data_IF_120186280032
#
_entry.id   IF_120186280032
#
_cell.length_a   1.000
_cell.length_b   1.000
_cell.length_c   1.000
_cell.angle_alpha   90.00
_cell.angle_beta   90.00
_cell.angle_gamma   90.00
#
_symmetry.space_group_name_H-M   'P 1'
#
loop_
_entity.id
_entity.type
_entity.pdbx_description
1 polymer ?
#
# COMPACT_ATOMS: atom_id res chain seq x y z
N UNK A 1 10.51 -6.93 1.85
CA UNK A 1 11.01 -5.55 1.00
C UNK A 1 12.14 -5.75 -0.38
N UNK A 2 12.85 -6.03 0.27
CA UNK A 2 13.93 -6.89 -0.86
C UNK A 2 13.10 -7.73 -1.91
N UNK A 3 12.50 -8.60 -1.53
CA UNK A 3 12.15 -9.21 -2.93
C UNK A 3 11.07 -8.22 -3.20
N UNK A 4 10.51 -7.51 -2.76
CA UNK A 4 9.00 -6.24 -3.85
C UNK A 4 10.36 -5.85 -5.27
N UNK A 5 11.62 -5.83 -4.50
CA UNK A 5 12.26 -4.90 -6.11
C UNK A 5 12.63 -5.36 -6.83
N UNK A 6 12.14 -6.94 -7.09
CA UNK A 6 12.66 -8.11 -8.34
C UNK A 6 11.56 -7.90 -8.99
N UNK A 7 9.88 -7.81 -8.23
CA UNK A 7 8.86 -7.67 -9.13
C UNK A 7 8.86 -6.10 -9.74
N UNK A 8 9.36 -5.11 -9.27
CA UNK A 8 9.41 -3.88 -10.28
C UNK A 8 10.32 -3.66 -11.43
N UNK A 9 11.65 -4.73 -11.40
CA UNK A 9 12.86 -4.65 -12.29
C UNK A 9 11.71 -5.52 -13.27
N UNK A 10 11.42 -6.94 -13.23
CA UNK A 10 10.73 -7.96 -14.40
C UNK A 10 9.27 -7.15 -14.65
N UNK A 11 8.52 -6.47 -14.05
CA UNK A 11 7.75 -5.54 -15.07
C UNK A 11 8.39 -4.12 -15.65
N UNK A 12 9.28 -3.58 -15.07
CA UNK A 12 9.82 -2.81 -16.05
C UNK A 12 10.23 -3.01 -17.68
N UNK A 13 11.45 -3.93 -17.21
CA UNK A 13 12.01 -4.66 -18.54
C UNK A 13 11.06 -5.59 -19.09
N UNK A 14 9.95 -6.09 -19.15
CA UNK A 14 9.02 -6.38 -19.77
C UNK A 14 7.93 -5.12 -20.62
N UNK A 15 7.93 -4.10 -19.99
CA UNK A 15 6.73 -2.98 -20.51
C UNK A 15 7.56 -2.27 -21.55
N UNK A 16 8.94 -1.90 -20.93
CA UNK A 16 10.51 -1.11 -22.12
C UNK A 16 11.81 -1.85 -21.98
N UNK A 17 12.06 -2.95 -23.03
CA UNK A 17 12.59 -3.93 -23.01
C UNK A 17 14.34 -3.18 -23.31
N UNK A 18 13.91 -1.69 -24.06
CA UNK A 18 15.05 -1.38 -24.57
C UNK A 18 15.44 -0.10 -23.87
N UNK A 19 14.66 0.35 -22.32
CA UNK A 19 15.20 0.40 -20.88
C UNK A 19 15.35 2.33 -21.58
N UNK A 20 14.16 2.91 -22.61
CA UNK A 20 14.06 4.19 -23.00
C UNK A 20 13.44 4.94 -22.58
N UNK A 21 12.40 4.71 -21.40
CA UNK A 21 11.40 5.36 -21.52
C UNK A 21 10.80 5.26 -19.97
N UNK A 22 10.62 5.91 -18.90
CA UNK A 22 10.28 5.87 -17.97
C UNK A 22 8.87 5.12 -17.33
N UNK A 23 8.30 4.85 -16.36
CA UNK A 23 7.24 3.72 -16.15
C UNK A 23 6.66 5.10 -14.94
N UNK A 24 5.71 5.41 -14.78
CA UNK A 24 4.95 5.16 -13.49
C UNK A 24 4.05 3.73 -12.90
N UNK A 25 4.07 3.72 -11.51
CA UNK A 25 3.79 2.39 -10.68
C UNK A 25 3.25 2.93 -9.54
N UNK A 26 1.71 2.82 -9.46
CA UNK A 26 0.87 3.08 -8.55
C UNK A 26 0.95 1.76 -8.01
N UNK A 27 0.85 1.91 -6.55
CA UNK A 27 1.05 1.23 -5.54
C UNK A 27 -0.08 1.43 -4.47
N UNK A 28 -1.26 0.53 -4.10
CA UNK A 28 -1.95 0.88 -2.91
C UNK A 28 -1.03 0.31 -1.86
N UNK A 29 -1.15 1.42 -0.85
CA UNK A 29 -0.12 1.43 0.00
C UNK A 29 -1.04 1.52 1.71
N UNK A 30 -0.31 0.78 2.67
CA UNK A 30 -1.24 1.11 4.33
C UNK A 30 0.31 1.08 4.87
N UNK A 31 1.00 -0.38 4.97
CA UNK A 31 2.23 -0.16 5.68
C UNK A 31 3.49 0.24 5.10
N UNK A 32 3.86 0.98 3.49
CA UNK A 32 4.67 1.43 2.46
C UNK A 32 5.54 0.23 2.51
N UNK A 33 5.48 -1.02 2.84
CA UNK A 33 6.64 -1.86 2.02
C UNK A 33 7.05 -2.24 0.55
N UNK A 34 5.67 -2.27 0.21
CA UNK A 34 5.46 -2.48 -1.57
C UNK A 34 6.44 -1.06 -2.13
N UNK A 35 5.98 0.04 -1.35
CA UNK A 35 6.37 1.52 -2.52
C UNK A 35 7.51 1.99 -2.03
N UNK A 36 8.48 0.88 -1.03
CA UNK A 36 9.54 0.92 -0.57
C UNK A 36 10.34 0.20 -1.29
N UNK A 37 9.85 -0.72 -1.63
CA UNK A 37 10.96 -1.61 -2.53
C UNK A 37 10.50 -1.39 -3.84
N UNK A 38 9.83 -0.47 -4.23
CA UNK A 38 9.81 0.86 -5.61
C UNK A 38 10.79 1.80 -5.47
N UNK A 39 11.07 2.30 -4.51
CA UNK A 39 12.13 3.57 -4.31
C UNK A 39 13.52 3.10 -3.85
N UNK A 40 13.36 1.81 -3.89
CA UNK A 40 14.80 1.00 -3.81
C UNK A 40 14.94 1.02 -5.10
N UNK A 41 13.98 0.26 -5.58
CA UNK A 41 14.54 0.40 -6.86
C UNK A 41 14.64 1.02 -8.11
N UNK A 42 14.04 2.39 -7.99
CA UNK A 42 14.26 3.79 -8.58
C UNK A 42 15.95 4.21 -8.14
N UNK A 43 15.79 3.96 -6.98
CA UNK A 43 17.37 4.15 -6.19
C UNK A 43 18.46 3.71 -6.91
N UNK A 44 17.96 2.27 -7.51
CA UNK A 44 19.08 1.44 -7.99
C UNK A 44 19.37 1.34 -9.46
N UNK A 45 18.50 2.88 -9.96
CA UNK A 45 18.53 3.36 -11.65
C UNK A 45 17.33 2.48 -12.47
N UNK A 46 16.65 1.66 -11.83
CA UNK A 46 15.43 1.41 -12.38
C UNK A 46 14.70 2.55 -13.06
N UNK A 47 14.54 2.50 -14.01
CA UNK A 47 13.31 4.17 -14.45
C UNK A 47 12.37 4.02 -14.13
N UNK A 48 11.80 4.24 -13.32
CA UNK A 48 10.55 4.15 -12.20
C UNK A 48 9.87 5.38 -11.60
N UNK A 49 8.94 5.79 -11.79
CA UNK A 49 8.40 6.96 -10.62
C UNK A 49 6.79 6.32 -9.96
N UNK A 50 6.89 6.94 -8.66
CA UNK A 50 6.04 6.05 -8.06
C UNK A 50 4.75 6.80 -7.62
N UNK A 51 3.92 6.55 -7.66
CA UNK A 51 2.30 6.56 -7.08
C UNK A 51 2.21 6.05 -5.95
N UNK A 52 2.37 6.64 -4.54
CA UNK A 52 1.54 5.83 -3.53
C UNK A 52 0.29 6.32 -3.06
N UNK A 53 -0.65 5.39 -3.37
CA UNK A 53 -2.06 5.25 -2.80
C UNK A 53 -2.43 5.31 -1.89
N UNK A 54 -2.75 5.75 -1.16
CA UNK A 54 -4.16 5.43 0.37
C UNK A 54 -5.32 5.67 0.10
N UNK A 55 -6.32 4.68 1.00
CA UNK A 55 -7.73 5.14 1.44
C UNK A 55 -7.70 6.46 2.50
N UNK A 56 -8.93 6.49 3.17
CA UNK A 56 -9.35 7.77 4.32
C UNK A 56 -8.41 7.73 5.22
N UNK A 57 -7.46 6.44 5.80
CA UNK A 57 -6.45 6.53 6.56
C UNK A 57 -5.05 7.10 5.37
N UNK A 58 -5.42 8.37 5.82
CA UNK A 58 -4.20 9.11 4.15
C UNK A 58 -2.97 9.42 5.33
N UNK A 59 -2.46 8.96 6.25
CA UNK A 59 -1.40 9.53 6.87
C UNK A 59 -0.33 9.43 6.01
N UNK A 60 0.55 8.36 5.32
CA UNK A 60 0.93 8.66 4.08
C UNK A 60 0.79 9.70 2.96
N UNK A 61 -0.03 9.84 2.71
CA UNK A 61 -0.60 10.92 1.73
C UNK A 61 -0.10 12.23 2.71
N UNK A 62 -0.82 12.70 3.72
CA UNK A 62 -0.78 14.44 4.24
C UNK A 62 0.79 14.10 4.95
N UNK A 63 1.97 12.99 5.16
CA UNK A 63 3.08 12.83 5.68
C UNK A 63 4.11 14.01 4.14
N UNK A 64 3.77 13.05 3.18
CA UNK A 64 4.64 13.53 2.03
C UNK A 64 3.36 14.66 0.96
N UNK A 65 2.97 15.44 1.11
CA UNK A 65 2.46 16.29 0.64
C UNK A 65 2.38 17.40 1.15
N UNK A 66 1.79 17.42 2.57
CA UNK A 66 1.79 18.95 3.58
C UNK A 66 3.06 18.58 4.92
N UNK A 67 3.94 17.60 4.70
CA UNK A 67 5.11 17.45 5.60
C UNK A 67 4.09 17.34 7.21
N UNK A 68 3.15 16.74 7.27
CA UNK A 68 1.91 16.26 8.27
C UNK A 68 1.84 14.94 8.83
N UNK A 69 3.01 14.03 9.31
CA UNK A 69 2.95 12.96 9.75
C UNK A 69 1.91 12.72 10.81
N UNK A 70 0.68 12.58 10.58
CA UNK A 70 -0.14 12.48 11.95
C UNK A 70 -1.23 11.59 11.52
N UNK A 71 -1.61 10.53 12.52
CA UNK A 71 -2.55 9.73 12.52
C UNK A 71 -4.17 10.31 12.66
N UNK A 72 -4.99 9.64 12.15
CA UNK A 72 -6.51 9.66 11.95
C UNK A 72 -6.82 9.10 12.91
N UNK A 73 -7.85 9.62 13.92
CA UNK A 73 -8.36 8.56 15.38
C UNK A 73 -9.68 8.93 15.13
N UNK A 74 -11.05 8.08 15.35
CA UNK A 74 -10.50 6.13 14.77
C UNK A 74 -9.75 6.16 14.03
N UNK A 75 -9.24 4.73 13.67
CA UNK A 75 -9.28 4.33 12.36
C UNK A 75 -10.73 4.35 11.93
N UNK A 76 -10.34 4.45 10.22
CA UNK A 76 -11.54 4.07 9.49
C UNK A 76 -11.73 2.80 9.03
N UNK A 77 -12.82 2.19 8.98
CA UNK A 77 -12.31 0.64 8.14
C UNK A 77 -13.00 1.28 6.69
N UNK A 78 -12.31 0.40 6.75
CA UNK A 78 -12.47 0.74 4.27
C UNK A 78 -12.63 -1.10 4.07
N UNK A 79 -13.15 -1.20 3.24
CA UNK A 79 -13.60 -2.35 2.19
C UNK A 79 -11.67 -2.54 1.54
N UNK A 80 -10.99 -1.76 1.74
CA UNK A 80 -9.52 -2.15 1.21
C UNK A 80 -8.89 -2.53 2.46
N UNK A 81 -9.21 -3.08 3.90
CA UNK A 81 -9.10 -3.15 4.97
C UNK A 81 -7.64 -3.42 5.41
N UNK A 82 -6.68 -4.07 4.44
CA UNK A 82 -5.11 -3.93 4.98
C UNK A 82 -4.47 -2.66 4.19
N UNK A 83 -4.91 -1.96 3.57
CA UNK A 83 -4.54 -0.48 3.74
C UNK A 83 -5.13 0.25 4.62
N UNK A 84 -5.80 0.36 5.65
CA UNK A 84 -6.13 0.41 6.94
C UNK A 84 -5.38 0.94 8.01
N UNK A 85 -3.81 1.69 7.59
CA UNK A 85 -2.83 1.31 8.50
C UNK A 85 -2.91 3.37 9.24
N UNK A 86 -2.42 2.69 10.05
CA UNK A 86 -2.55 4.10 11.09
C UNK A 86 -0.70 4.34 11.18
N UNK A 87 -0.08 3.22 11.35
CA UNK A 87 1.07 3.56 11.52
C UNK A 87 2.19 2.45 10.26
N UNK A 88 2.38 3.25 9.42
CA UNK A 88 3.09 2.75 7.95
C UNK A 88 4.26 2.74 8.99
N UNK A 89 4.77 1.35 9.12
CA UNK A 89 5.84 1.23 9.77
C UNK A 89 6.60 0.67 8.78
N UNK A 90 7.25 1.37 7.41
CA UNK A 90 8.01 1.16 6.24
C UNK A 90 8.51 2.18 5.79
N UNK A 91 7.66 3.62 6.48
CA UNK A 91 8.04 4.68 5.85
C UNK A 91 8.87 5.40 6.34
N UNK A 92 9.64 4.81 7.69
CA UNK A 92 11.14 5.42 8.07
C UNK A 92 12.10 5.54 7.76
N UNK A 93 11.97 4.27 6.60
CA UNK A 93 13.23 3.82 5.21
C UNK A 93 13.63 4.95 4.50
N UNK A 94 12.10 5.32 4.07
CA UNK A 94 12.08 6.62 2.82
C UNK A 94 12.81 8.07 3.58
N UNK A 95 12.33 8.05 5.23
CA UNK A 95 12.56 9.24 5.76
C UNK A 95 14.50 9.14 6.13
N UNK A 96 14.73 7.80 5.95
CA UNK A 96 16.13 8.03 6.37
C UNK A 96 16.91 7.85 4.83
N UNK A 97 16.54 7.54 4.15
CA UNK A 97 16.86 7.89 2.75
C UNK A 97 16.91 9.52 2.50
N UNK A 98 16.12 9.97 2.79
CA UNK A 98 15.25 11.16 2.39
C UNK A 98 16.85 12.28 3.08
N UNK A 99 16.88 11.65 4.08
CA UNK A 99 17.77 12.56 5.33
C UNK A 99 19.28 12.02 5.03
N UNK A 100 19.31 11.51 4.09
CA UNK A 100 21.02 11.00 3.42
C UNK A 100 21.95 10.25 4.90
N UNK A 101 20.61 9.42 5.64
CA UNK A 101 21.42 8.60 6.88
C UNK A 101 21.37 9.38 8.22
N UNK A 102 20.80 10.63 7.99
CA UNK A 102 20.74 11.43 9.35
C UNK A 102 19.61 10.87 10.03
N UNK A 103 20.74 9.78 11.48
CA UNK A 103 19.39 9.14 12.28
C UNK A 103 19.20 9.95 13.39
N UNK A 104 19.92 11.25 13.50
CA UNK A 104 19.45 12.16 14.76
C UNK A 104 18.12 12.34 14.70
N UNK A 105 18.26 13.45 13.31
CA UNK A 105 17.06 13.91 12.78
C UNK A 105 15.91 13.02 12.43
N UNK A 106 16.13 12.08 12.21
CA UNK A 106 15.00 10.66 12.18
C UNK A 106 14.64 10.64 12.78
N UNK A 107 15.32 9.94 14.17
CA UNK A 107 15.08 9.25 15.68
C UNK A 107 14.04 10.81 16.54
N UNK A 108 14.29 12.09 16.27
CA UNK A 108 13.08 12.83 16.32
C UNK A 108 11.98 12.42 15.72
N UNK A 109 11.65 13.10 14.84
CA UNK A 109 11.09 13.10 13.85
C UNK A 109 9.74 11.75 14.42
N UNK A 110 10.70 10.49 14.58
CA UNK A 110 9.65 9.01 14.82
C UNK A 110 9.56 8.93 16.37
N UNK A 111 9.96 9.51 17.16
CA UNK A 111 9.77 9.70 18.94
C UNK A 111 9.04 10.74 19.45
N UNK A 112 8.98 11.95 17.91
CA UNK A 112 7.81 13.04 17.92
C UNK A 112 6.68 12.15 17.76
N UNK A 113 6.30 11.09 16.94
CA UNK A 113 5.16 10.43 15.87
C UNK A 113 4.67 9.45 17.23
N UNK A 114 5.60 8.42 17.84
CA UNK A 114 5.10 7.79 18.86
C UNK A 114 4.73 8.21 19.79
N UNK A 115 5.30 9.34 20.76
CA UNK A 115 4.80 10.17 21.76
C UNK A 115 3.18 10.75 21.50
N UNK A 116 3.36 11.55 20.43
CA UNK A 116 2.53 12.44 20.51
C UNK A 116 1.01 11.77 19.31
N UNK A 117 1.62 11.03 18.35
CA UNK A 117 0.96 10.79 16.97
C UNK A 117 0.76 11.60 15.85
N UNK A 118 1.65 12.19 16.09
CA UNK A 118 1.69 13.77 15.40
C UNK A 118 3.09 13.85 15.42
N UNK A 119 3.79 14.15 13.81
CA UNK A 119 5.23 14.59 13.94
C UNK A 119 5.17 16.06 12.26
N UNK A 120 6.26 17.32 12.41
CA UNK A 120 5.87 17.53 11.21
C UNK A 120 7.70 17.13 10.71
N UNK A 121 7.59 17.06 9.12
CA UNK A 121 8.42 16.52 8.45
C UNK A 121 9.28 17.66 8.04
N UNK A 122 10.52 17.57 8.25
CA UNK A 122 11.57 18.65 7.58
C UNK A 122 11.68 18.87 6.45
N UNK A 123 11.86 19.57 6.22
CA UNK A 123 11.20 20.36 4.44
C UNK A 123 13.04 19.52 3.72
N UNK A 124 13.86 19.27 4.23
CA UNK A 124 15.08 18.32 3.35
C UNK A 124 14.47 16.57 3.26
N UNK A 125 13.39 16.15 4.41
CA UNK A 125 12.41 14.77 3.52
C UNK A 125 11.64 15.27 2.25
N UNK A 126 10.46 16.79 2.39
CA UNK A 126 9.95 16.85 1.47
C UNK A 126 10.53 16.92 -0.11
N UNK A 127 11.98 18.05 0.42
CA UNK A 127 12.28 18.13 -1.20
C UNK A 127 13.01 17.04 -1.65
N UNK A 128 13.48 15.94 -0.89
CA UNK A 128 14.52 14.89 -1.34
C UNK A 128 13.24 13.64 -1.85
N UNK A 129 12.19 13.78 -1.40
CA UNK A 129 10.90 12.79 -1.40
C UNK A 129 9.78 13.69 -2.76
N UNK A 130 9.56 14.44 -3.81
CA UNK A 130 9.20 15.32 -4.44
C UNK A 130 8.91 14.37 -5.89
N UNK A 131 9.61 13.08 -6.01
CA UNK A 131 9.21 12.30 -6.83
C UNK A 131 8.43 11.25 -6.41
N UNK A 132 8.36 10.63 -5.06
CA UNK A 132 7.44 10.22 -4.71
C UNK A 132 6.13 10.75 -4.81
N UNK A 133 5.21 10.13 -5.85
CA UNK A 133 3.83 11.09 -5.62
C UNK A 133 2.80 10.22 -4.72
N UNK A 134 1.87 10.51 -4.22
CA UNK A 134 1.04 10.47 -3.36
C UNK A 134 -0.15 10.75 -3.59
N UNK A 135 -1.46 9.83 -3.75
CA UNK A 135 -2.80 10.51 -3.59
C UNK A 135 -3.62 9.63 -2.47
N UNK A 136 -4.32 9.87 -1.55
CA UNK A 136 -5.99 9.68 -0.92
C UNK A 136 -7.07 9.05 -1.53
N UNK A 137 -8.07 8.14 -2.07
CA UNK A 137 -9.26 8.39 -2.24
C UNK A 137 -10.17 7.62 -0.90
N UNK A 138 -11.34 8.38 -1.16
CA UNK A 138 -12.49 7.99 0.08
C UNK A 138 -13.28 6.49 -0.48
N UNK A 139 -13.77 5.83 0.13
CA UNK A 139 -14.41 4.67 -0.29
C UNK A 139 -15.69 5.18 -1.13
N UNK A 140 -16.45 5.63 -1.44
CA UNK A 140 -17.04 6.49 -2.43
C UNK A 140 -16.38 6.04 -3.83
N UNK A 141 -15.67 6.65 -4.23
CA UNK A 141 -14.45 7.10 -5.17
C UNK A 141 -13.90 5.38 -5.65
N UNK A 142 -13.50 4.72 -4.12
CA UNK A 142 -13.23 3.25 -4.68
C UNK A 142 -14.19 2.07 -5.24
N UNK A 143 -15.34 2.43 -4.40
CA UNK A 143 -16.63 1.12 -4.74
C UNK A 143 -16.91 1.89 -6.29
N UNK A 144 -16.95 2.90 -6.73
CA UNK A 144 -17.18 3.30 -7.75
C UNK A 144 -16.33 2.84 -8.85
N UNK A 145 -15.01 3.25 -8.61
CA UNK A 145 -14.00 2.96 -9.26
C UNK A 145 -13.92 1.25 -9.78
N UNK A 146 -14.42 0.45 -8.85
CA UNK A 146 -14.62 -0.96 -9.38
C UNK A 146 -15.83 -1.08 -9.96
N UNK A 147 -16.76 -0.71 -9.65
CA UNK A 147 -18.10 -0.05 -10.97
C UNK A 147 -17.38 -0.14 -12.46
N UNK A 148 -16.96 0.94 -12.28
CA UNK A 148 -16.55 1.66 -14.35
C UNK A 148 -15.26 0.86 -14.39
N UNK A 149 -14.58 0.07 -14.06
CA UNK A 149 -13.33 -0.61 -14.34
C UNK A 149 -14.03 -2.09 -14.69
N UNK A 150 -15.17 -2.18 -13.91
CA UNK A 150 -15.94 -4.21 -14.62
C UNK A 150 -17.01 -3.19 -15.96
N UNK A 151 -17.65 -2.15 -15.82
CA UNK A 151 -18.05 -1.41 -17.19
C UNK A 151 -17.40 -1.25 -18.15
N UNK A 152 -16.26 -0.71 -18.09
CA UNK A 152 -15.73 -0.27 -18.84
C UNK A 152 -14.43 -1.52 -19.72
N UNK A 153 -13.93 -2.67 -18.90
CA UNK A 153 -13.18 -3.42 -19.28
C UNK A 153 -13.60 -4.68 -19.25
N UNK A 154 -14.39 -4.81 -18.64
CA UNK A 154 -15.11 -6.46 -18.10
C UNK A 154 -13.76 -6.85 -17.09
N UNK A 155 -13.42 -6.17 -16.40
CA UNK A 155 -12.29 -6.78 -15.57
C UNK A 155 -12.44 -6.53 -14.00
N UNK A 156 -13.04 -7.90 -13.46
CA UNK A 156 -12.97 -7.21 -12.17
C UNK A 156 -11.94 -7.06 -11.04
N UNK A 157 -11.82 -6.25 -10.02
CA UNK A 157 -10.81 -6.08 -9.07
C UNK A 157 -10.81 -5.95 -7.77
N UNK A 158 -10.23 -6.16 -7.07
CA UNK A 158 -10.59 -5.77 -5.61
C UNK A 158 -10.41 -4.27 -4.79
N UNK A 159 -10.65 -4.48 -3.99
CA UNK A 159 -10.71 -2.58 -2.96
C UNK A 159 -9.52 -2.09 -3.33
N UNK A 160 -8.47 -2.90 -3.05
CA UNK A 160 -6.78 -2.33 -2.74
C UNK A 160 -6.58 -1.76 -4.06
N UNK A 161 -6.90 -2.97 -5.16
CA UNK A 161 -6.44 -2.42 -6.45
C UNK A 161 -6.91 -1.15 -7.01
N UNK A 162 -8.52 -1.16 -7.14
CA UNK A 162 -9.38 0.16 -7.29
C UNK A 162 -8.31 1.46 -6.70
N UNK A 163 -7.96 1.17 -5.21
CA UNK A 163 -7.28 2.43 -4.20
C UNK A 163 -5.82 3.04 -5.32
N UNK A 164 -5.13 2.16 -6.50
CA UNK A 164 -4.10 2.61 -6.70
C UNK A 164 -4.83 2.63 -8.15
N UNK A 165 -5.86 2.38 -8.81
CA UNK A 165 -6.23 2.13 -10.03
C UNK A 165 -6.72 4.09 -10.55
N UNK A 166 -7.90 4.29 -9.17
CA UNK A 166 -8.37 5.66 -9.84
C UNK A 166 -7.29 6.81 -9.67
N UNK A 167 -6.29 6.84 -8.89
CA UNK A 167 -5.47 7.95 -9.16
C UNK A 167 -4.31 7.52 -10.41
N UNK A 168 -4.18 6.70 -10.62
CA UNK A 168 -3.17 6.29 -11.57
C UNK A 168 -4.11 6.54 -13.18
N UNK A 169 -5.23 6.83 -12.97
CA UNK A 169 -6.07 6.92 -14.53
C UNK A 169 -6.30 8.36 -14.15
N UNK A 170 -6.08 9.00 -13.36
CA UNK A 170 -6.44 10.75 -13.13
C UNK A 170 -4.93 11.23 -13.48
N UNK A 171 -3.98 10.41 -13.37
CA UNK A 171 -2.12 10.79 -13.42
C UNK A 171 -2.49 10.51 -15.27
N UNK A 172 -2.74 9.36 -15.67
CA UNK A 172 -2.78 8.61 -17.19
C UNK A 172 -3.56 10.01 -17.98
N UNK A 173 -4.36 10.20 -17.78
CA UNK A 173 -5.46 11.57 -18.03
C UNK A 173 -5.08 12.76 -18.04
N UNK A 174 -4.02 13.10 -17.22
CA UNK A 174 -3.53 14.76 -17.22
C UNK A 174 -3.03 15.10 -18.55
N UNK A 175 -2.94 16.33 -18.85
CA UNK A 175 -2.03 16.76 -19.85
C UNK A 175 -0.83 17.12 -19.84
N UNK A 176 -0.28 17.49 -18.39
CA UNK A 176 1.22 17.36 -18.16
C UNK A 176 1.51 16.30 -16.73
N UNK A 177 3.10 15.93 -16.87
CA UNK A 177 3.19 15.18 -15.38
C UNK A 177 3.15 16.24 -14.27
N UNK A 178 3.68 15.85 -12.72
CA UNK A 178 3.47 16.64 -11.18
C UNK A 178 4.53 16.69 -11.25
N UNK A 179 4.74 17.49 -10.07
CA UNK A 179 5.69 18.58 -9.72
C UNK A 179 6.86 18.76 -11.06
N UNK A 180 6.74 19.60 -12.25
CA UNK A 180 7.23 19.64 -12.84
C UNK A 180 8.54 18.73 -13.34
N UNK A 181 7.42 17.53 -13.53
CA UNK A 181 8.46 16.26 -14.31
C UNK A 181 7.40 16.33 -15.67
N UNK A 182 7.87 15.51 -16.62
CA UNK A 182 7.76 15.12 -17.82
C UNK A 182 7.03 13.89 -17.19
N UNK A 183 5.79 13.47 -18.12
CA UNK A 183 4.45 12.72 -17.85
C UNK A 183 5.23 11.16 -18.52
N UNK A 184 5.00 9.84 -17.18
CA UNK A 184 5.33 9.18 -17.82
C UNK A 184 4.45 8.70 -19.07
N UNK A 185 4.84 8.35 -19.98
CA UNK A 185 3.84 7.35 -21.38
C UNK A 185 3.33 6.07 -20.71
N UNK A 186 3.90 5.32 -19.58
CA UNK A 186 3.07 4.22 -19.06
C UNK A 186 2.94 4.41 -17.89
N UNK A 187 1.70 3.43 -17.54
CA UNK A 187 1.00 3.54 -15.81
C UNK A 187 1.19 2.28 -15.66
N UNK A 188 1.28 1.56 -14.54
CA UNK A 188 1.38 0.33 -14.02
C UNK A 188 0.24 0.61 -13.02
N UNK A 189 -0.36 -0.87 -12.35
CA UNK A 189 -1.35 -0.40 -11.56
C UNK A 189 -0.65 -1.86 -10.52
N UNK A 190 -0.59 -1.75 -9.74
CA UNK A 190 0.15 -2.95 -8.77
C UNK A 190 -1.40 -3.60 -8.18
N UNK A 191 -1.79 -4.54 -8.66
CA UNK A 191 -3.05 -5.49 -8.25
C UNK A 191 -2.30 -6.31 -7.08
N UNK A 192 -2.73 -6.08 -5.84
CA UNK A 192 -2.29 -6.75 -4.40
C UNK A 192 -2.55 -7.87 -4.18
N UNK A 193 -4.32 -7.72 -4.38
CA UNK A 193 -4.75 -9.11 -4.02
C UNK A 193 -6.08 -9.35 -5.36
N UNK A 194 -6.13 -11.17 -5.37
CA UNK A 194 -7.41 -11.07 -6.23
C UNK A 194 -8.79 -11.01 -5.90
N UNK A 195 -9.87 -10.23 -6.69
CA UNK A 195 -10.94 -10.10 -6.40
C UNK A 195 -12.17 -10.87 -5.52
N UNK A 196 -11.18 -12.58 -5.60
CA UNK A 196 -12.17 -13.65 -5.34
C UNK A 196 -12.23 -13.41 -3.55
N UNK A 197 -11.25 -12.79 -2.92
CA UNK A 197 -10.73 -12.68 -1.76
C UNK A 197 -12.19 -11.63 -0.52
N UNK A 198 -12.81 -10.85 -2.22
CA UNK A 198 -13.57 -9.66 -1.30
C UNK A 198 -15.11 -10.35 -2.04
N UNK A 199 -15.88 -11.37 -2.08
CA UNK A 199 -17.17 -11.54 -2.79
C UNK A 199 -18.19 -10.29 -2.21
N UNK A 200 -17.85 -10.42 -0.82
CA UNK A 200 -19.11 -9.30 -0.48
C UNK A 200 -19.50 -7.88 -1.16
N UNK A 201 -17.37 -7.44 -1.25
CA UNK A 201 -17.45 -6.07 -1.94
C UNK A 201 -17.85 -6.27 -2.97
N UNK A 202 -17.71 -7.11 -3.99
CA UNK A 202 -18.13 -7.45 -5.22
C UNK A 202 -19.50 -7.37 -5.73
N UNK A 203 -20.65 -8.01 -4.54
CA UNK A 203 -21.69 -7.99 -4.70
C UNK A 203 -22.14 -6.59 -4.77
N UNK A 204 -21.35 -5.83 -3.58
CA UNK A 204 -22.13 -4.58 -3.40
C UNK A 204 -22.54 -3.73 -4.40
N UNK A 205 -21.02 -3.89 -5.50
CA UNK A 205 -21.05 -2.79 -6.50
C UNK A 205 -21.08 -3.27 -7.64
N UNK A 206 -22.12 -5.02 -7.88
CA UNK A 206 -22.49 -5.39 -8.44
C UNK A 206 -21.46 -5.94 -9.69
N UNK A 207 -20.51 -6.39 -9.33
CA UNK A 207 -19.53 -7.10 -10.03
C UNK A 207 -19.48 -8.77 -10.07
N UNK A 208 -19.76 -9.35 -10.81
CA UNK A 208 -19.74 -10.81 -10.86
C UNK A 208 -18.66 -11.57 -9.87
N UNK A 209 -19.54 -12.49 -8.84
CA UNK A 209 -18.23 -13.08 -8.34
C UNK A 209 -17.87 -14.28 -8.93
N UNK A 210 -16.53 -14.32 -9.50
CA UNK A 210 -16.28 -15.19 -10.01
C UNK A 210 -15.81 -16.67 -9.09
N UNK A 211 -16.30 -17.84 -8.74
CA UNK A 211 -16.10 -19.05 -8.18
C UNK A 211 -14.40 -19.16 -8.35
N UNK A 212 -13.58 -19.13 -7.59
CA UNK A 212 -12.22 -20.08 -7.83
C UNK A 212 -12.26 -21.57 -7.24
N UNK A 213 -12.16 -22.28 -8.21
CA UNK A 213 -12.19 -23.88 -7.64
C UNK A 213 -11.26 -24.09 -6.04
N UNK A 214 -10.13 -23.49 -6.72
CA UNK A 214 -9.15 -24.08 -5.45
C UNK A 214 -9.42 -23.73 -3.83
N UNK A 215 -10.27 -21.86 -3.85
CA UNK A 215 -10.88 -21.48 -3.07
C UNK A 215 -12.11 -22.24 -2.46
N UNK A 216 -12.87 -22.87 -3.35
CA UNK A 216 -14.02 -23.21 -3.15
C UNK A 216 -13.52 -24.64 -1.90
N UNK A 217 -12.80 -25.04 -2.49
CA UNK A 217 -11.68 -26.51 -1.99
C UNK A 217 -11.66 -26.11 -0.31
N UNK A 218 -11.11 -25.09 -0.12
CA UNK A 218 -10.88 -24.79 1.42
C UNK A 218 -12.46 -24.96 1.91
N UNK A 219 -13.46 -24.90 1.59
CA UNK A 219 -14.44 -24.33 2.16
C UNK A 219 -14.60 -25.88 3.32
N UNK A 220 -15.12 -25.94 4.83
CA UNK A 220 -15.38 -26.68 5.44
C UNK A 220 -13.92 -27.96 5.76
N UNK A 221 -12.64 -27.20 5.31
CA UNK A 221 -11.66 -28.49 5.87
C UNK A 221 -11.36 -27.31 7.17
N UNK A 222 -10.61 -28.57 8.13
CA UNK A 222 -10.28 -28.02 9.15
C UNK A 222 -9.77 -27.05 9.81
N UNK A 223 -10.09 -26.25 10.51
CA UNK A 223 -9.59 -25.19 10.96
C UNK A 223 -8.71 -25.57 12.25
N UNK A 224 -7.43 -25.15 12.14
CA UNK A 224 -6.42 -25.59 13.61
C UNK A 224 -6.28 -24.48 14.31
N UNK A 225 -6.65 -23.19 14.89
CA UNK A 225 -7.03 -22.27 15.94
C UNK A 225 -7.18 -22.22 17.43
N UNK A 226 -5.84 -21.58 18.29
CA UNK A 226 -6.23 -21.35 19.76
C UNK A 226 -7.22 -20.58 19.69
N UNK A 227 -8.04 -20.23 20.24
CA UNK A 227 -8.63 -19.06 20.80
C UNK A 227 -8.28 -18.66 22.20
N UNK A 228 -7.89 -17.20 22.25
CA UNK A 228 -7.50 -16.60 23.23
C UNK A 228 -8.68 -15.70 23.64
N UNK A 229 -8.94 -15.89 24.95
CA UNK A 229 -10.08 -14.82 26.34
C UNK A 229 -9.49 -13.46 26.18
N UNK A 230 -10.08 -12.56 26.54
CA UNK A 230 -9.76 -11.47 26.85
C UNK A 230 -9.45 -11.57 28.41
N UNK A 231 -8.34 -11.36 28.86
CA UNK A 231 -8.21 -11.55 30.87
C UNK A 231 -7.23 -12.99 31.15
N UNK A 232 -7.06 -13.84 29.61
CA UNK A 232 -6.17 -14.81 29.98
C UNK A 232 -4.48 -14.04 29.87
N UNK A 233 -4.08 -15.22 30.74
CA UNK A 233 -2.62 -14.85 30.38
C UNK A 233 -2.00 -15.19 28.85
N UNK A 234 -2.27 -14.42 27.96
CA UNK A 234 -1.43 -14.53 26.39
C UNK A 234 -0.07 -15.00 26.82
N UNK A 235 0.73 -14.18 27.22
CA UNK A 235 2.15 -15.05 27.55
C UNK A 235 2.76 -15.96 28.11
N UNK A 236 2.36 -16.67 29.00
CA UNK A 236 2.07 -17.72 28.97
C UNK A 236 1.45 -19.20 28.11
N UNK A 237 0.35 -18.42 27.90
CA UNK A 237 -0.32 -19.38 26.89
C UNK A 237 0.76 -19.66 25.50
N UNK A 238 1.28 -18.16 24.95
CA UNK A 238 1.80 -18.45 23.78
C UNK A 238 3.02 -18.72 23.69
N UNK A 239 3.90 -18.57 25.28
CA UNK A 239 4.96 -18.90 25.52
C UNK A 239 5.07 -20.91 25.84
N UNK A 240 4.37 -21.40 26.44
CA UNK A 240 3.90 -22.92 26.25
C UNK A 240 3.56 -23.72 25.24
N UNK A 241 2.93 -23.10 24.24
CA UNK A 241 2.66 -23.52 22.96
C UNK A 241 3.63 -23.27 21.81
N UNK A 242 4.37 -22.35 22.01
CA UNK A 242 5.76 -22.32 21.08
C UNK A 242 6.55 -23.54 21.77
N UNK A 243 7.01 -23.76 23.23
CA UNK A 243 7.94 -24.77 24.02
C UNK A 243 6.63 -26.23 23.80
N UNK A 244 5.97 -25.96 23.04
CA UNK A 244 5.33 -27.68 22.89
C UNK A 244 5.11 -28.15 24.22
N UNK A 245 4.88 -27.31 24.90
CA UNK A 245 4.48 -27.93 26.67
C UNK A 245 2.65 -28.05 27.02
N UNK A 246 2.06 -27.55 25.97
CA UNK A 246 0.43 -27.42 25.74
C UNK A 246 0.48 -29.00 24.88
N UNK A 247 0.84 -29.65 24.25
CA UNK A 247 0.55 -30.57 23.75
C UNK A 247 -0.24 -30.67 22.37
N UNK A 248 -0.27 -29.63 21.73
CA UNK A 248 -1.37 -28.93 20.65
C UNK A 248 -0.19 -29.19 19.12
N UNK A 249 0.80 -30.20 18.54
CA UNK A 249 1.19 -30.91 18.00
C UNK A 249 0.85 -31.96 17.21
#
# INVERSE_FOLDING_TARGET
>A
MILNIVHYVYVYLRLVPNVDKKVLVSIPTGGMGNSVGAYMAAGMGVPIEILSAVNENDVVHRAFSQGEFSIIKPQIPTYAMSLDSLLPHNIERIFYHALCGDCNTLKKVMEDFEQKQKSILPSKILENTRHLLTASINMEQCLGTMQDVWKEHGYAICPHTAVAWRPAMEYALSETGREGREKCEMVVVISTATPAKFPDTLQKVTVPVTPVAWVQDLAGKEEKQLFLNKGENWEEILRATITGSTGFL
#
